data_IF_239193907597
#
_entry.id   IF_239193907597
#
_cell.length_a   1.000
_cell.length_b   1.000
_cell.length_c   1.000
_cell.angle_alpha   90.00
_cell.angle_beta   90.00
_cell.angle_gamma   90.00
#
_symmetry.space_group_name_H-M   'P 1'
#
loop_
_entity.id
_entity.type
_entity.pdbx_description
1 polymer ?
#
# COMPACT_ATOMS: atom_id res chain seq x y z
N UNK A 1 2.72 13.73 -18.77
CA UNK A 1 2.70 12.45 -18.28
C UNK A 1 1.87 11.50 -18.03
N UNK A 2 0.41 11.76 -18.31
CA UNK A 2 -0.65 10.82 -17.89
C UNK A 2 -0.47 9.86 -18.94
N UNK A 3 0.06 9.88 -20.10
CA UNK A 3 0.31 8.91 -21.33
C UNK A 3 1.32 7.70 -20.87
N UNK A 4 2.81 8.03 -20.26
CA UNK A 4 3.35 7.68 -20.13
C UNK A 4 3.13 6.37 -18.73
N UNK A 5 2.26 6.99 -17.63
CA UNK A 5 1.72 6.52 -16.88
C UNK A 5 0.94 4.53 -17.13
N UNK A 6 -0.17 5.06 -18.36
CA UNK A 6 -1.07 4.27 -18.75
C UNK A 6 0.02 3.25 -19.28
N UNK A 7 0.98 3.63 -20.16
CA UNK A 7 1.56 2.88 -20.85
C UNK A 7 2.04 1.51 -20.16
N UNK A 8 2.61 1.79 -18.89
CA UNK A 8 3.45 0.93 -18.28
C UNK A 8 2.62 -0.02 -17.48
N UNK A 9 1.31 0.34 -16.54
CA UNK A 9 0.35 -0.54 -16.24
C UNK A 9 0.02 -1.75 -17.73
N UNK A 10 -0.27 -1.25 -18.87
CA UNK A 10 -0.93 -1.76 -20.02
C UNK A 10 0.28 -2.67 -20.35
N UNK A 11 1.04 -2.63 -20.63
CA UNK A 11 2.53 -3.13 -20.90
C UNK A 11 2.61 -4.61 -19.82
N UNK A 12 2.75 -3.96 -18.55
CA UNK A 12 3.12 -4.98 -17.21
C UNK A 12 1.93 -6.04 -17.24
N UNK A 13 0.62 -5.44 -17.51
CA UNK A 13 -0.49 -6.84 -17.99
C UNK A 13 -0.38 -7.78 -18.91
N UNK A 14 -0.24 -7.15 -20.26
CA UNK A 14 0.27 -7.83 -21.37
C UNK A 14 1.26 -8.70 -21.12
N UNK A 15 2.10 -8.73 -20.74
CA UNK A 15 3.66 -9.56 -20.02
C UNK A 15 2.77 -10.40 -19.31
N UNK A 16 2.39 -9.88 -18.40
CA UNK A 16 2.10 -10.97 -16.73
C UNK A 16 1.08 -10.78 -16.71
N UNK A 17 0.06 -11.46 -17.34
CA UNK A 17 -1.80 -11.78 -17.62
C UNK A 17 -1.15 -13.28 -17.22
N UNK A 18 -0.57 -13.63 -18.02
CA UNK A 18 -0.37 -15.21 -17.86
C UNK A 18 0.20 -15.69 -16.32
N UNK A 19 0.52 -15.27 -15.96
CA UNK A 19 0.95 -15.47 -14.04
C UNK A 19 -0.15 -16.20 -13.70
N UNK A 20 -0.16 -17.64 -12.94
CA UNK A 20 -1.04 -17.97 -11.96
C UNK A 20 -0.86 -18.09 -10.63
N UNK A 21 0.82 -18.59 -10.59
CA UNK A 21 1.69 -18.98 -9.78
C UNK A 21 2.77 -18.53 -9.26
N UNK A 22 3.13 -17.78 -8.38
CA UNK A 22 4.78 -17.21 -7.70
C UNK A 22 5.30 -18.42 -6.96
N UNK A 23 6.34 -19.16 -7.10
CA UNK A 23 6.94 -20.06 -6.31
C UNK A 23 7.47 -19.62 -5.28
N UNK A 24 8.38 -18.42 -5.48
CA UNK A 24 9.27 -17.34 -4.32
C UNK A 24 7.94 -16.61 -3.99
N UNK A 25 8.68 -14.87 -3.87
CA UNK A 25 7.68 -13.82 -2.90
C UNK A 25 7.10 -13.00 -4.44
N UNK A 26 6.30 -12.39 -4.00
CA UNK A 26 6.06 -11.05 -4.88
C UNK A 26 6.57 -10.07 -4.15
N UNK A 27 7.38 -8.67 -4.99
CA UNK A 27 7.76 -7.89 -4.20
C UNK A 27 7.67 -6.75 -4.79
N UNK A 28 6.87 -5.86 -4.66
CA UNK A 28 6.91 -4.48 -5.29
C UNK A 28 7.27 -2.88 -4.57
N UNK A 29 8.19 -2.19 -4.49
CA UNK A 29 8.40 -1.39 -3.81
C UNK A 29 8.89 -0.61 -4.54
N UNK A 30 8.84 1.21 -3.73
CA UNK A 30 9.26 2.36 -4.57
C UNK A 30 8.61 2.45 -6.22
N UNK A 31 7.52 1.96 -6.27
CA UNK A 31 6.91 1.79 -8.03
C UNK A 31 5.93 2.71 -8.07
N UNK A 32 6.49 4.07 -7.87
CA UNK A 32 5.56 5.42 -8.13
C UNK A 32 4.79 5.53 -9.23
N UNK A 33 5.02 4.84 -10.01
CA UNK A 33 4.72 4.68 -12.08
C UNK A 33 3.21 3.84 -11.45
N UNK A 34 3.12 2.93 -10.79
CA UNK A 34 1.85 2.12 -10.18
C UNK A 34 0.97 2.86 -9.62
N UNK A 35 -0.72 2.54 -10.15
CA UNK A 35 -2.07 2.76 -9.64
C UNK A 35 -2.41 1.91 -8.31
N UNK A 36 -2.31 0.77 -9.50
CA UNK A 36 -2.60 -0.82 -8.94
C UNK A 36 -2.12 -1.86 -9.20
N UNK A 37 -2.30 -2.63 -8.96
CA UNK A 37 -1.89 -4.35 -9.02
C UNK A 37 -2.11 -5.14 -9.82
N UNK A 38 -3.51 -4.42 -10.40
CA UNK A 38 -4.16 -5.16 -11.48
C UNK A 38 -3.32 -6.00 -12.89
N UNK A 39 -2.47 -5.60 -13.08
CA UNK A 39 -1.12 -6.21 -14.15
C UNK A 39 -1.06 -7.36 -13.86
N UNK A 40 -1.21 -7.87 -12.54
CA UNK A 40 -1.15 -9.38 -12.46
C UNK A 40 -2.69 -9.98 -12.24
N UNK A 41 -3.44 -10.26 -13.29
CA UNK A 41 -4.74 -10.47 -12.96
C UNK A 41 -5.43 -11.52 -12.89
N UNK A 42 -4.17 -12.84 -13.11
CA UNK A 42 -4.65 -14.26 -12.49
C UNK A 42 -3.72 -14.46 -11.57
N UNK A 43 -3.18 -13.97 -11.03
CA UNK A 43 -2.11 -14.00 -9.79
C UNK A 43 -3.10 -15.18 -8.89
N UNK A 44 -3.19 -16.06 -8.63
CA UNK A 44 -3.69 -17.02 -7.31
C UNK A 44 -3.05 -17.55 -6.54
N UNK A 45 -1.91 -17.50 -6.43
CA UNK A 45 -0.75 -18.52 -5.61
C UNK A 45 0.69 -18.16 -5.28
N UNK A 46 0.93 -17.72 -4.27
CA UNK A 46 2.30 -17.44 -3.83
C UNK A 46 2.49 -18.95 -3.01
N UNK A 47 3.64 -19.46 -3.75
CA UNK A 47 3.62 -20.50 -2.74
C UNK A 47 5.03 -20.07 -1.25
N UNK A 48 6.17 -18.98 -1.63
CA UNK A 48 7.07 -18.72 -0.58
C UNK A 48 8.12 -19.52 -0.40
N UNK A 49 8.50 -20.24 -1.33
CA UNK A 49 9.80 -21.20 -1.20
C UNK A 49 11.28 -20.22 -1.46
N UNK A 50 10.91 -18.66 -1.56
CA UNK A 50 12.08 -18.16 -1.43
C UNK A 50 10.97 -16.59 -0.54
N UNK A 51 11.66 -15.94 0.02
CA UNK A 51 11.66 -14.55 1.21
C UNK A 51 12.39 -13.45 0.90
N UNK A 52 10.85 -12.99 1.01
CA UNK A 52 12.12 -10.88 1.34
C UNK A 52 12.64 -11.03 2.78
N UNK A 53 13.73 -10.86 2.85
CA UNK A 53 14.27 -10.64 3.94
C UNK A 53 14.48 -9.14 4.83
N UNK A 54 13.45 -8.64 5.70
CA UNK A 54 13.66 -7.50 6.25
C UNK A 54 14.43 -7.25 6.87
N UNK A 55 15.62 -7.35 6.84
CA UNK A 55 16.89 -7.09 7.88
C UNK A 55 16.98 -5.59 7.41
N UNK A 56 16.81 -5.40 6.27
CA UNK A 56 17.17 -3.67 5.56
C UNK A 56 15.91 -2.99 5.47
N UNK A 57 15.02 -3.04 6.26
CA UNK A 57 13.29 -2.54 6.60
C UNK A 57 13.67 -1.94 7.61
N UNK A 58 14.06 -2.42 8.85
CA UNK A 58 14.75 -1.78 10.55
C UNK A 58 15.59 -0.45 10.13
N UNK A 59 16.21 -0.24 8.77
CA UNK A 59 17.49 0.98 8.20
C UNK A 59 16.43 1.69 7.60
N UNK A 60 15.27 1.78 6.98
CA UNK A 60 14.64 2.50 6.43
C UNK A 60 13.75 2.87 7.61
N UNK A 61 13.03 1.92 8.78
CA UNK A 61 12.56 2.63 9.80
C UNK A 61 13.12 3.89 10.42
N UNK A 62 14.18 3.33 10.87
CA UNK A 62 15.35 4.33 11.48
C UNK A 62 16.28 5.32 10.85
N UNK A 63 16.26 5.48 9.44
CA UNK A 63 16.19 6.56 8.61
C UNK A 63 14.82 7.62 8.23
N UNK A 64 13.98 6.80 8.58
CA UNK A 64 12.16 8.19 8.93
C UNK A 64 12.20 8.41 10.35
N UNK A 65 12.41 7.49 11.08
CA UNK A 65 12.80 7.94 12.61
C UNK A 65 13.23 8.62 13.14
N UNK A 66 14.70 8.59 12.60
CA UNK A 66 15.84 9.43 12.77
C UNK A 66 15.31 10.83 12.52
N UNK A 67 14.55 11.09 11.42
CA UNK A 67 14.25 12.55 11.17
C UNK A 67 13.23 13.29 12.07
N UNK A 68 12.58 12.30 12.58
CA UNK A 68 11.52 12.76 13.97
C UNK A 68 12.10 12.59 15.30
N UNK A 69 13.01 12.12 15.33
CA UNK A 69 13.61 11.62 16.54
C UNK A 69 15.06 12.69 16.78
N UNK A 70 15.61 13.60 15.64
CA UNK A 70 16.28 14.61 16.21
C UNK A 70 15.80 15.56 17.18
N UNK A 71 14.29 15.75 17.02
CA UNK A 71 14.02 17.01 17.83
C UNK A 71 13.24 16.97 18.99
N UNK A 72 14.03 15.33 19.34
CA UNK A 72 13.16 14.66 20.80
C UNK A 72 14.54 13.94 21.79
N UNK A 73 15.48 14.49 20.89
CA UNK A 73 16.87 13.25 21.64
C UNK A 73 18.28 14.37 21.74
N UNK A 74 17.59 15.64 22.67
CA UNK A 74 18.95 16.27 23.71
C UNK A 74 18.09 15.92 24.99
N UNK A 75 18.64 15.23 25.60
CA UNK A 75 18.87 15.33 27.11
C UNK A 75 18.16 14.21 27.72
N UNK A 76 18.54 12.69 27.48
CA UNK A 76 17.97 11.51 28.16
C UNK A 76 19.65 11.15 28.90
N UNK A 77 20.18 11.23 29.53
CA UNK A 77 21.35 10.23 30.14
C UNK A 77 21.52 8.79 30.12
N UNK A 78 22.26 7.87 30.06
CA UNK A 78 22.89 7.08 30.85
C UNK A 78 22.24 6.06 31.84
N UNK A 79 21.73 4.70 31.03
CA UNK A 79 22.68 3.65 31.83
C UNK A 79 22.10 1.94 30.99
N UNK A 80 23.42 1.38 31.46
CA UNK A 80 23.18 0.02 30.74
C UNK A 80 22.61 -1.00 31.90
N UNK A 81 21.65 -1.49 31.50
CA UNK A 81 21.40 -2.81 32.52
C UNK A 81 21.35 -4.21 31.81
N UNK A 82 22.35 -5.25 32.46
CA UNK A 82 22.49 -6.54 32.13
C UNK A 82 21.25 -7.39 31.85
N UNK A 83 21.30 -8.52 31.46
CA UNK A 83 20.62 -9.66 31.72
C UNK A 83 19.19 -9.78 31.81
N UNK A 84 18.72 -9.78 30.67
CA UNK A 84 17.43 -10.83 29.57
C UNK A 84 17.61 -11.85 29.09
N UNK A 85 17.79 -13.28 29.32
CA UNK A 85 17.66 -14.05 28.34
C UNK A 85 16.39 -13.37 27.29
N UNK A 86 16.92 -13.17 26.33
CA UNK A 86 16.38 -12.75 25.43
C UNK A 86 15.54 -14.35 24.46
N UNK A 87 14.70 -14.47 24.91
CA UNK A 87 13.88 -15.60 24.08
C UNK A 87 14.60 -15.22 22.66
N UNK A 88 14.73 -16.00 21.89
CA UNK A 88 15.36 -15.69 20.63
C UNK A 88 14.13 -15.12 19.57
N UNK A 89 15.15 -13.93 19.82
CA UNK A 89 14.34 -12.28 18.89
C UNK A 89 14.35 -12.89 17.30
N UNK A 90 13.41 -13.37 16.52
CA UNK A 90 13.21 -14.80 15.74
C UNK A 90 13.15 -14.02 14.73
N UNK A 91 14.35 -15.27 13.75
CA UNK A 91 14.23 -14.97 12.41
C UNK A 91 13.22 -14.91 11.06
N UNK A 92 12.22 -13.61 12.11
CA UNK A 92 11.18 -13.42 11.41
C UNK A 92 10.36 -12.27 10.31
N UNK A 93 11.60 -11.18 10.01
CA UNK A 93 11.50 -10.77 8.96
C UNK A 93 11.66 -10.85 7.92
N UNK A 94 10.69 -12.28 7.23
CA UNK A 94 10.70 -12.70 6.08
C UNK A 94 9.65 -12.97 5.52
N UNK A 95 9.18 -12.29 4.46
CA UNK A 95 7.97 -11.84 3.44
C UNK A 95 7.45 -12.84 2.63
N UNK A 96 6.91 -13.31 1.73
CA UNK A 96 6.11 -14.12 0.59
C UNK A 96 5.96 -12.57 -0.55
N UNK A 97 5.07 -11.51 0.92
CA UNK A 97 4.39 -11.13 -0.31
C UNK A 97 5.06 -9.68 0.27
N UNK A 98 5.79 -8.73 -0.36
CA UNK A 98 6.25 -7.60 0.33
C UNK A 98 6.17 -5.92 -0.82
N UNK A 99 5.02 -5.26 -0.18
CA UNK A 99 4.28 -3.92 -0.70
C UNK A 99 5.02 -2.74 0.22
N UNK A 100 5.95 -1.94 -0.58
CA UNK A 100 6.34 -0.90 0.68
C UNK A 100 6.63 0.31 -0.75
N UNK A 101 6.38 1.54 0.11
CA UNK A 101 7.31 3.09 -0.81
C UNK A 101 6.28 2.82 -2.30
N UNK A 102 5.45 3.00 -2.29
CA UNK A 102 4.61 2.99 -3.29
C UNK A 102 3.41 4.44 -3.62
N UNK A 103 4.64 5.33 -3.59
CA UNK A 103 3.76 6.90 -3.20
C UNK A 103 2.23 7.11 -4.25
N UNK A 104 1.63 6.21 -5.41
CA UNK A 104 0.56 6.36 -6.24
C UNK A 104 0.01 5.73 -5.93
N UNK A 105 0.50 4.19 -5.36
CA UNK A 105 -0.84 2.74 -5.38
C UNK A 105 -1.85 3.26 -4.64
N UNK A 106 -3.12 3.14 -5.71
CA UNK A 106 -4.51 3.58 -4.41
C UNK A 106 -4.93 2.21 -4.70
N UNK A 107 -4.72 1.24 -5.57
CA UNK A 107 -5.49 -0.30 -5.33
C UNK A 107 -4.75 -1.21 -5.39
N UNK A 108 -5.39 -1.89 -4.93
CA UNK A 108 -4.34 -4.14 -5.07
C UNK A 108 -4.86 -4.04 -6.09
N UNK A 109 -6.15 -4.88 -6.45
CA UNK A 109 -7.10 -5.69 -7.55
C UNK A 109 -8.15 -4.84 -7.39
N UNK A 110 -8.80 -5.16 -8.77
CA UNK A 110 -10.20 -5.06 -9.19
C UNK A 110 -11.18 -6.44 -8.71
N UNK A 111 -11.36 -6.79 -8.10
CA UNK A 111 -11.75 -7.96 -7.22
C UNK A 111 -13.57 -8.13 -7.70
N UNK A 112 -13.85 -7.64 -8.76
CA UNK A 112 -14.93 -7.41 -9.30
C UNK A 112 -14.95 -7.92 -10.86
N UNK A 113 -13.14 -8.17 -11.64
CA UNK A 113 -13.34 -8.60 -12.53
C UNK A 113 -11.90 -9.54 -12.36
N UNK A 114 -11.47 -9.90 -11.00
CA UNK A 114 -10.56 -11.12 -10.93
C UNK A 114 -11.19 -12.31 -10.44
N UNK A 115 -10.49 -13.47 -10.05
CA UNK A 115 -10.87 -14.25 -9.38
C UNK A 115 -10.50 -13.82 -8.42
N UNK A 116 -11.73 -14.50 -6.87
CA UNK A 116 -11.34 -14.24 -5.55
C UNK A 116 -10.40 -15.25 -4.79
N UNK A 117 -9.33 -16.01 -5.87
CA UNK A 117 -8.71 -17.06 -5.54
C UNK A 117 -7.27 -16.13 -5.41
N UNK A 118 -6.75 -16.15 -3.38
CA UNK A 118 -5.55 -15.79 -3.66
C UNK A 118 -5.07 -16.37 -2.57
N UNK A 119 -3.67 -17.55 -2.62
CA UNK A 119 -3.56 -17.99 -1.62
C UNK A 119 -2.16 -17.76 -1.28
N UNK A 120 -1.37 -17.14 -0.39
CA UNK A 120 -0.26 -16.75 0.28
C UNK A 120 0.90 -17.79 1.02
N UNK A 121 1.52 -18.24 0.93
CA UNK A 121 2.10 -19.07 1.76
C UNK A 121 3.39 -18.29 2.74
N UNK A 122 3.44 -17.85 3.83
CA UNK A 122 4.26 -16.95 4.26
C UNK A 122 3.87 -15.58 4.67
N UNK A 123 4.38 -14.66 5.23
CA UNK A 123 4.06 -13.34 6.06
C UNK A 123 3.97 -12.35 4.98
N UNK A 124 3.58 -11.51 5.20
CA UNK A 124 2.64 -10.22 4.48
C UNK A 124 3.06 -9.10 5.03
N UNK A 125 3.88 -8.43 4.66
CA UNK A 125 4.56 -6.71 4.42
C UNK A 125 3.99 -5.72 3.62
N UNK A 126 2.72 -4.63 4.60
CA UNK A 126 2.63 -3.57 4.04
C UNK A 126 3.26 -1.91 4.39
N UNK A 127 3.59 -1.15 4.11
CA UNK A 127 3.86 -0.35 4.71
C UNK A 127 4.07 1.07 3.78
N UNK A 128 3.93 2.06 3.88
CA UNK A 128 4.47 3.53 3.61
C UNK A 128 3.67 3.92 1.86
N UNK A 129 2.54 2.86 1.57
CA UNK A 129 1.89 3.20 0.74
C UNK A 129 0.61 4.20 0.66
N UNK A 130 1.25 5.64 1.12
CA UNK A 130 0.60 6.60 1.09
C UNK A 130 -1.00 7.11 0.54
N UNK A 131 -1.60 6.57 -0.97
CA UNK A 131 -2.73 6.22 -1.00
C UNK A 131 -3.36 5.31 -1.35
N UNK A 132 -2.75 4.27 -0.88
CA UNK A 132 -3.52 2.73 -0.73
C UNK A 132 -4.20 2.70 0.99
N UNK A 133 -5.64 2.83 1.13
CA UNK A 133 -6.40 2.42 1.70
C UNK A 133 -6.65 1.48 2.85
N UNK A 134 -7.16 1.25 4.30
CA UNK A 134 -7.22 0.57 4.35
C UNK A 134 -8.33 -0.59 4.66
N UNK A 135 -9.82 0.37 3.60
CA UNK A 135 -10.39 -0.66 3.13
C UNK A 135 -9.69 -1.69 1.83
N UNK A 136 -9.06 -1.34 0.98
CA UNK A 136 -8.49 -1.90 0.17
C UNK A 136 -7.75 -3.42 0.69
N UNK A 137 -6.69 -2.82 1.77
CA UNK A 137 -5.73 -3.59 2.67
C UNK A 137 -6.55 -4.92 3.21
N UNK A 138 -8.03 -4.57 4.16
CA UNK A 138 -8.71 -5.44 4.67
C UNK A 138 -9.96 -6.64 3.77
N UNK A 139 -10.15 -6.10 2.13
CA UNK A 139 -10.37 -6.47 1.09
C UNK A 139 -9.39 -7.47 1.00
N UNK A 140 -8.28 -7.31 0.90
CA UNK A 140 -7.06 -8.36 0.40
C UNK A 140 -6.99 -9.30 1.53
N UNK A 141 -7.17 -8.86 2.90
CA UNK A 141 -6.47 -9.68 4.04
C UNK A 141 -8.02 -10.70 3.59
N UNK A 142 -9.16 -10.19 3.39
CA UNK A 142 -10.33 -11.13 3.73
C UNK A 142 -9.98 -12.18 2.29
N UNK A 143 -9.52 -11.67 1.27
CA UNK A 143 -9.70 -12.34 0.01
C UNK A 143 -8.37 -13.67 0.43
N UNK A 144 -7.23 -12.75 0.88
CA UNK A 144 -6.23 -13.97 1.36
C UNK A 144 -6.17 -14.56 2.86
N UNK A 145 -7.00 -14.30 3.20
CA UNK A 145 -6.84 -14.77 4.26
C UNK A 145 -6.16 -14.93 5.59
N UNK A 146 -5.48 -13.91 5.17
CA UNK A 146 -4.53 -13.12 5.99
C UNK A 146 -4.72 -12.71 7.81
N UNK A 147 -4.39 -13.80 8.56
CA UNK A 147 -4.64 -13.32 10.08
C UNK A 147 -3.36 -12.22 10.57
N UNK A 148 -2.04 -13.22 10.05
CA UNK A 148 -0.92 -12.03 10.58
C UNK A 148 -0.04 -11.76 9.55
N UNK A 149 0.64 -10.68 9.75
CA UNK A 149 1.39 -9.53 8.66
C UNK A 149 1.65 -7.81 9.55
N UNK A 150 3.18 -7.73 9.14
CA UNK A 150 3.58 -6.63 9.48
C UNK A 150 2.55 -5.85 8.75
N UNK A 151 1.20 -4.89 8.76
CA UNK A 151 0.62 -4.35 8.03
C UNK A 151 0.20 -2.96 8.84
N UNK A 152 0.65 -1.62 8.52
CA UNK A 152 0.39 -0.55 9.39
C UNK A 152 -0.63 0.56 8.92
N UNK A 153 -1.74 1.01 9.77
CA UNK A 153 -2.32 1.64 9.49
C UNK A 153 -2.40 2.98 9.58
N UNK A 154 -0.88 3.36 10.35
CA UNK A 154 -0.06 4.71 10.22
C UNK A 154 0.55 5.13 9.17
N UNK A 155 0.72 4.34 8.27
CA UNK A 155 2.20 4.71 7.37
C UNK A 155 1.43 4.10 5.36
N UNK A 156 0.10 3.45 5.44
CA UNK A 156 -0.73 3.72 4.14
C UNK A 156 -1.83 4.37 4.40
N UNK A 157 -2.08 4.79 3.28
CA UNK A 157 -3.18 6.56 3.41
C UNK A 157 -3.38 7.22 3.62
N UNK A 158 -1.98 7.79 3.99
CA UNK A 158 -1.83 9.19 4.55
C UNK A 158 -2.03 9.79 3.83
N UNK A 159 -1.91 10.38 2.62
CA UNK A 159 -1.92 11.32 1.58
C UNK A 159 -3.07 11.35 0.51
N UNK A 160 -4.37 10.59 1.39
CA UNK A 160 -5.34 10.67 0.37
C UNK A 160 -6.73 10.29 1.31
N UNK A 161 -7.53 10.96 0.78
CA UNK A 161 -8.87 10.86 1.45
C UNK A 161 -9.57 9.50 1.27
N UNK A 162 -9.73 8.30 2.07
CA UNK A 162 -10.20 6.99 1.63
C UNK A 162 -11.68 7.31 1.84
N UNK A 163 -12.40 8.10 2.47
CA UNK A 163 -13.45 8.18 2.41
C UNK A 163 -13.83 9.15 1.09
N UNK A 164 -14.55 8.55 -0.29
CA UNK A 164 -15.05 9.68 -1.41
C UNK A 164 -16.55 10.26 -0.78
N UNK A 165 -16.83 11.49 -0.73
CA UNK A 165 -17.92 11.24 -0.99
C UNK A 165 -18.70 12.29 -2.23
N UNK A 166 -19.50 11.32 -3.01
CA UNK A 166 -20.07 11.54 -3.94
C UNK A 166 -20.95 13.15 -4.29
N UNK A 167 -20.26 14.14 -4.92
CA UNK A 167 -21.27 15.23 -5.05
C UNK A 167 -22.03 15.42 -6.43
N UNK A 168 -22.84 16.27 -6.33
CA UNK A 168 -23.43 16.27 -7.54
C UNK A 168 -23.56 17.14 -7.94
N UNK A 169 -22.77 17.05 -9.15
CA UNK A 169 -22.09 17.92 -10.21
C UNK A 169 -23.67 18.92 -11.08
N UNK A 170 -23.52 19.77 -11.32
CA UNK A 170 -24.26 20.30 -11.99
C UNK A 170 -23.44 21.05 -13.08
N UNK A 171 -24.39 21.13 -14.64
CA UNK A 171 -23.28 22.11 -15.19
C UNK A 171 -23.66 23.07 -16.06
N UNK A 172 -24.17 24.42 -16.19
CA UNK A 172 -25.08 25.33 -17.18
C UNK A 172 -24.15 26.28 -18.03
N UNK A 173 -24.70 26.31 -19.56
CA UNK A 173 -24.17 27.43 -19.97
C UNK A 173 -23.19 28.41 -19.41
N UNK A 174 -22.38 28.97 -19.35
CA UNK A 174 -22.45 30.00 -18.96
C UNK A 174 -22.20 31.66 -19.44
N UNK A 175 -21.88 33.05 -18.69
CA UNK A 175 -22.37 34.20 -19.30
C UNK A 175 -21.75 34.56 -20.70
N UNK A 176 -20.74 33.91 -20.98
CA UNK A 176 -19.79 34.30 -21.92
C UNK A 176 -19.82 33.08 -23.05
N UNK A 177 -20.00 33.69 -23.71
CA UNK A 177 -19.63 32.45 -25.19
C UNK A 177 -18.37 31.21 -25.20
N UNK A 178 -18.46 30.20 -24.95
CA UNK A 178 -17.67 29.12 -25.00
C UNK A 178 -17.35 28.97 -23.60
N UNK A 179 -18.06 29.91 -22.56
CA UNK A 179 -18.03 29.06 -21.23
C UNK A 179 -19.30 28.59 -20.25
N UNK A 180 -18.67 27.16 -19.21
CA UNK A 180 -19.46 26.49 -18.20
C UNK A 180 -20.02 26.72 -16.93
N UNK A 181 -20.60 27.10 -16.38
CA UNK A 181 -20.62 27.41 -14.73
C UNK A 181 -20.71 25.67 -14.41
N UNK A 182 -20.13 25.46 -13.45
CA UNK A 182 -20.08 24.14 -12.84
C UNK A 182 -20.37 24.74 -11.25
N UNK A 183 -21.37 24.07 -10.79
CA UNK A 183 -22.42 23.85 -9.48
C UNK A 183 -22.29 22.67 -8.89
N UNK A 184 -21.74 22.25 -7.95
CA UNK A 184 -21.34 21.38 -6.65
C UNK A 184 -22.18 21.80 -5.32
N UNK A 185 -23.14 20.85 -5.13
CA UNK A 185 -23.45 20.65 -2.73
C UNK A 185 -21.90 20.53 -2.70
N UNK A 186 -21.09 21.57 -1.36
CA UNK A 186 -20.61 20.92 -0.31
C UNK A 186 -21.04 20.37 0.81
N UNK A 187 -20.90 19.07 1.06
CA UNK A 187 -21.32 18.34 1.91
C UNK A 187 -19.85 18.30 3.05
N UNK A 188 -20.20 19.79 3.95
CA UNK A 188 -18.89 19.77 4.84
C UNK A 188 -19.18 18.74 5.51
N UNK A 189 -17.76 17.85 5.68
CA UNK A 189 -17.48 16.58 6.73
C UNK A 189 -17.47 17.41 7.78
N UNK A 190 -18.59 16.90 8.58
CA UNK A 190 -18.90 16.91 10.25
C UNK A 190 -17.86 15.79 10.67
N UNK A 191 -16.57 16.25 11.47
CA UNK A 191 -15.70 15.42 12.18
C UNK A 191 -16.68 15.66 13.43
N UNK A 192 -17.53 14.31 13.44
CA UNK A 192 -17.73 14.04 15.08
C UNK A 192 -16.59 13.96 16.14
N UNK A 193 -16.41 14.46 17.11
CA UNK A 193 -15.29 14.84 17.66
C UNK A 193 -15.49 13.89 18.88
#
# INVERSE_FOLDING_TARGET
>A
MVTYKRNVAKKLEENLKGIETVSGYVKVAGADALYSLSFLPNLKRIEGKEVVNGGNVFQTYLSQYFLVLCFYIVHASTSVKSGRRISRFSSDFRYSFYLAENSNLKKLWDWNFRSKELFINGSVYIHFNNKLCDSEIAKFRQVANIKDGQISNHTNGMNAPCTIFHTHLSAVPGSTNGSILLNWMHNFCSVDY
#
